data_IF_868256430806
#
_entry.id   IF_868256430806
#
_cell.length_a   1.000
_cell.length_b   1.000
_cell.length_c   1.000
_cell.angle_alpha   90.00
_cell.angle_beta   90.00
_cell.angle_gamma   90.00
#
_symmetry.space_group_name_H-M   'P 1'
#
loop_
_entity.id
_entity.type
_entity.pdbx_description
1 polymer ?
#
# COMPACT_ATOMS: atom_id res chain seq x y z
N UNK A 1 -26.67 98.20 -87.17
CA UNK A 1 -27.12 96.93 -86.20
C UNK A 1 -26.22 96.36 -85.45
N UNK A 2 -25.92 96.24 -84.42
CA UNK A 2 -24.84 95.72 -83.70
C UNK A 2 -24.89 94.61 -82.62
N UNK A 3 -24.22 93.61 -83.44
CA UNK A 3 -24.32 92.64 -82.61
C UNK A 3 -23.38 92.48 -81.54
N UNK A 4 -24.23 91.64 -80.46
CA UNK A 4 -23.90 91.63 -79.13
C UNK A 4 -22.70 90.42 -79.15
N UNK A 5 -21.07 90.46 -79.00
CA UNK A 5 -20.97 89.45 -78.75
C UNK A 5 -20.47 89.13 -77.54
N UNK A 6 -21.03 88.08 -76.75
CA UNK A 6 -21.07 87.57 -75.72
C UNK A 6 -20.28 86.83 -75.43
N UNK A 7 -19.17 87.19 -74.89
CA UNK A 7 -18.03 86.51 -74.17
C UNK A 7 -18.17 85.14 -73.83
N UNK A 8 -17.77 84.23 -74.08
CA UNK A 8 -17.93 82.59 -73.55
C UNK A 8 -16.94 82.01 -72.49
N UNK A 9 -16.00 83.48 -72.24
CA UNK A 9 -14.67 83.22 -71.04
C UNK A 9 -14.92 82.76 -69.81
N UNK A 10 -15.62 82.78 -69.55
CA UNK A 10 -16.34 82.38 -67.78
C UNK A 10 -16.77 81.07 -67.47
N UNK A 11 -17.36 80.18 -68.46
CA UNK A 11 -17.20 78.76 -68.19
C UNK A 11 -16.50 77.77 -68.21
N UNK A 12 -15.10 78.12 -69.12
CA UNK A 12 -14.10 76.60 -68.51
C UNK A 12 -13.41 77.07 -67.42
N UNK A 13 -13.33 77.92 -66.56
CA UNK A 13 -12.76 78.01 -65.03
C UNK A 13 -13.77 77.59 -64.24
N UNK A 14 -14.64 77.67 -64.84
CA UNK A 14 -16.26 77.25 -63.97
C UNK A 14 -16.56 75.76 -64.14
N UNK A 15 -16.13 75.74 -65.01
CA UNK A 15 -16.46 73.99 -65.44
C UNK A 15 -14.97 73.24 -65.20
N UNK A 16 -14.18 73.99 -65.03
CA UNK A 16 -12.76 73.63 -64.20
C UNK A 16 -13.00 73.22 -63.10
N UNK A 17 -13.72 73.88 -62.31
CA UNK A 17 -13.43 73.49 -60.53
C UNK A 17 -14.76 72.97 -60.33
N UNK A 18 -15.63 72.82 -61.31
CA UNK A 18 -17.08 72.10 -61.09
C UNK A 18 -16.03 70.42 -61.23
N UNK A 19 -15.23 70.47 -61.87
CA UNK A 19 -14.71 68.77 -62.80
C UNK A 19 -14.00 68.88 -61.36
N UNK A 20 -12.91 69.65 -61.03
CA UNK A 20 -11.96 69.50 -59.85
C UNK A 20 -12.76 69.20 -58.74
N UNK A 21 -13.68 69.73 -57.78
CA UNK A 21 -14.83 69.48 -56.75
C UNK A 21 -15.72 67.85 -57.62
N UNK A 22 -16.14 67.50 -58.47
CA UNK A 22 -16.74 65.93 -58.64
C UNK A 22 -14.94 64.98 -58.74
N UNK A 23 -14.00 65.23 -59.04
CA UNK A 23 -12.92 64.29 -59.10
C UNK A 23 -12.42 63.90 -57.36
N UNK A 24 -12.60 65.43 -56.49
CA UNK A 24 -12.34 65.31 -54.82
C UNK A 24 -13.28 64.77 -54.80
N UNK A 25 -14.75 64.81 -55.15
CA UNK A 25 -15.60 64.33 -54.44
C UNK A 25 -15.87 62.64 -54.36
N UNK A 26 -15.53 62.10 -55.60
CA UNK A 26 -15.33 61.26 -56.46
C UNK A 26 -14.27 59.92 -55.11
N UNK A 27 -13.12 60.65 -55.10
CA UNK A 27 -11.95 60.26 -54.16
C UNK A 27 -12.71 60.05 -52.75
N UNK A 28 -13.18 61.14 -52.54
CA UNK A 28 -13.33 61.06 -51.18
C UNK A 28 -14.41 59.98 -50.67
N UNK A 29 -15.50 59.87 -51.73
CA UNK A 29 -16.58 58.54 -51.59
C UNK A 29 -15.70 57.11 -51.84
N UNK A 30 -14.92 56.96 -52.40
CA UNK A 30 -14.03 55.78 -52.96
C UNK A 30 -12.85 55.78 -51.59
N UNK A 31 -12.31 56.26 -50.81
CA UNK A 31 -11.81 56.07 -49.32
C UNK A 31 -12.91 55.92 -48.41
N UNK A 32 -14.17 56.48 -48.61
CA UNK A 32 -15.12 56.67 -47.31
C UNK A 32 -15.84 55.09 -47.44
N UNK A 33 -15.46 54.34 -48.98
CA UNK A 33 -16.46 53.17 -48.98
C UNK A 33 -15.36 52.01 -48.62
N UNK A 34 -13.84 52.41 -48.71
CA UNK A 34 -12.66 51.08 -48.69
C UNK A 34 -12.72 51.42 -47.36
N UNK A 35 -13.17 52.45 -46.53
CA UNK A 35 -13.07 52.36 -45.03
C UNK A 35 -14.52 51.63 -44.01
N UNK A 36 -15.93 51.62 -44.84
CA UNK A 36 -16.75 51.31 -44.60
C UNK A 36 -16.44 49.70 -44.68
N UNK A 37 -15.89 49.31 -45.43
CA UNK A 37 -15.33 47.55 -45.80
C UNK A 37 -14.49 47.23 -44.84
N UNK A 38 -13.11 47.99 -44.71
CA UNK A 38 -12.02 47.41 -43.80
C UNK A 38 -12.85 47.59 -42.26
N UNK A 39 -13.11 48.84 -42.03
CA UNK A 39 -13.64 49.00 -40.42
C UNK A 39 -14.54 47.85 -39.85
N UNK A 40 -15.46 47.69 -40.14
CA UNK A 40 -16.32 46.20 -39.42
C UNK A 40 -15.21 44.61 -39.65
N UNK A 41 -14.36 44.38 -40.55
CA UNK A 41 -13.35 43.09 -40.43
C UNK A 41 -12.25 43.69 -39.50
N UNK A 42 -12.19 45.26 -38.94
CA UNK A 42 -11.03 45.26 -37.99
C UNK A 42 -11.66 45.24 -36.63
N UNK A 43 -13.15 46.11 -36.98
CA UNK A 43 -14.02 45.72 -35.26
C UNK A 43 -14.17 44.17 -34.40
N UNK A 44 -14.57 43.38 -36.00
CA UNK A 44 -14.94 41.89 -35.70
C UNK A 44 -13.08 40.95 -34.74
N UNK A 45 -12.11 41.20 -35.78
CA UNK A 45 -10.82 40.93 -35.44
C UNK A 45 -10.47 41.27 -34.02
N UNK A 46 -10.48 42.92 -34.00
CA UNK A 46 -10.36 42.97 -32.57
C UNK A 46 -11.38 42.66 -31.45
N UNK A 47 -12.46 42.39 -31.35
CA UNK A 47 -13.25 41.61 -30.29
C UNK A 47 -13.34 40.25 -30.24
N UNK A 48 -12.46 39.51 -31.45
CA UNK A 48 -12.67 38.22 -31.65
C UNK A 48 -11.05 37.76 -30.31
N UNK A 49 -10.19 38.85 -30.62
CA UNK A 49 -9.04 38.80 -30.03
C UNK A 49 -9.15 39.60 -28.63
N UNK A 50 -9.92 40.44 -28.45
CA UNK A 50 -10.45 40.25 -26.85
C UNK A 50 -11.29 39.22 -26.20
N UNK A 51 -11.94 38.90 -26.75
CA UNK A 51 -12.87 37.85 -26.60
C UNK A 51 -11.71 36.37 -26.30
N UNK A 52 -11.32 36.36 -26.85
CA UNK A 52 -9.92 34.95 -26.79
C UNK A 52 -9.28 35.57 -25.80
N UNK A 53 -8.74 36.38 -25.68
CA UNK A 53 -8.00 36.56 -24.42
C UNK A 53 -8.35 36.86 -23.39
N UNK A 54 -9.49 37.06 -23.00
CA UNK A 54 -10.65 37.37 -21.85
C UNK A 54 -10.92 35.80 -21.78
N UNK A 55 -10.91 35.18 -22.52
CA UNK A 55 -11.37 33.04 -22.20
C UNK A 55 -10.20 33.16 -21.92
N UNK A 56 -8.95 32.91 -22.06
CA UNK A 56 -7.94 32.66 -21.75
C UNK A 56 -7.32 32.92 -20.20
N UNK A 57 -7.67 34.18 -20.02
CA UNK A 57 -7.03 34.61 -18.85
C UNK A 57 -8.52 33.92 -17.47
N UNK A 58 -9.22 33.89 -17.75
CA UNK A 58 -10.72 33.69 -17.19
C UNK A 58 -10.74 32.08 -16.67
N UNK A 59 -10.60 31.21 -17.96
CA UNK A 59 -10.53 30.09 -17.89
C UNK A 59 -9.42 28.95 -17.97
N UNK A 60 -8.41 29.40 -18.82
CA UNK A 60 -7.54 28.31 -18.88
C UNK A 60 -5.88 28.68 -18.23
N UNK A 61 -5.93 29.98 -17.60
CA UNK A 61 -4.70 30.53 -16.92
C UNK A 61 -4.57 29.87 -15.52
N UNK A 62 -5.59 30.04 -14.79
CA UNK A 62 -5.42 29.88 -13.55
C UNK A 62 -5.82 27.83 -13.35
N UNK A 63 -6.28 27.41 -14.26
CA UNK A 63 -6.31 25.64 -13.74
C UNK A 63 -4.47 25.19 -14.20
N UNK A 64 -4.48 25.79 -15.20
CA UNK A 64 -3.40 25.28 -16.22
C UNK A 64 -2.03 25.55 -15.21
N UNK A 65 -1.68 26.81 -14.19
CA UNK A 65 -0.81 27.09 -13.14
C UNK A 65 -0.84 26.37 -12.32
N UNK A 66 -2.14 25.78 -11.44
CA UNK A 66 -2.02 25.19 -10.75
C UNK A 66 -1.90 23.85 -10.79
N UNK A 67 -2.13 23.28 -11.84
CA UNK A 67 -1.39 21.93 -12.00
C UNK A 67 0.14 21.90 -12.28
N UNK A 68 0.69 23.07 -12.87
CA UNK A 68 2.18 23.21 -13.14
C UNK A 68 2.70 23.21 -12.21
N UNK A 69 2.14 23.66 -11.44
CA UNK A 69 2.83 23.98 -9.67
C UNK A 69 2.54 22.57 -9.17
N UNK A 70 1.52 22.15 -9.03
CA UNK A 70 0.92 21.04 -8.41
C UNK A 70 2.18 19.44 -8.58
N UNK A 71 2.58 19.66 -10.31
CA UNK A 71 3.43 18.52 -11.26
C UNK A 71 5.15 19.19 -10.66
N UNK A 72 5.25 20.33 -10.03
CA UNK A 72 6.62 20.50 -9.72
C UNK A 72 6.87 20.18 -8.16
N UNK A 73 5.58 20.61 -7.55
CA UNK A 73 5.78 19.73 -5.94
C UNK A 73 5.70 18.32 -5.74
N UNK A 74 5.14 17.49 -6.76
CA UNK A 74 5.47 16.16 -7.12
C UNK A 74 6.69 15.70 -7.30
N UNK A 75 7.20 16.32 -8.19
CA UNK A 75 8.85 16.33 -8.27
C UNK A 75 9.55 15.87 -7.38
N UNK A 76 9.37 17.19 -6.20
CA UNK A 76 10.05 17.55 -5.15
C UNK A 76 9.97 16.75 -3.91
N UNK A 77 8.89 15.95 -4.22
CA UNK A 77 8.22 14.98 -3.09
C UNK A 77 7.69 15.22 -2.00
N UNK A 78 6.77 16.80 -2.35
CA UNK A 78 5.99 17.15 -1.46
C UNK A 78 4.56 17.13 -1.64
N UNK A 79 3.97 16.16 -1.25
CA UNK A 79 2.55 15.78 -1.82
C UNK A 79 1.36 16.40 -0.50
N UNK A 80 1.85 17.07 0.15
CA UNK A 80 1.45 17.74 1.56
C UNK A 80 0.54 18.94 0.78
N UNK A 81 -0.26 18.91 -0.24
CA UNK A 81 -1.06 20.03 -0.77
C UNK A 81 -2.08 19.08 -1.22
N UNK A 82 -3.39 20.13 -1.98
CA UNK A 82 -4.77 19.42 -2.83
C UNK A 82 -4.86 20.87 -3.96
N UNK A 83 -5.68 20.07 -4.58
CA UNK A 83 -6.19 20.76 -5.68
C UNK A 83 -7.23 20.58 -5.75
N UNK A 84 -7.93 21.89 -5.54
CA UNK A 84 -9.73 22.14 -5.79
C UNK A 84 -10.04 22.19 -7.38
N UNK A 85 -10.72 21.39 -7.79
CA UNK A 85 -11.58 21.82 -9.15
C UNK A 85 -12.53 23.04 -8.78
N UNK A 86 -12.22 24.35 -9.65
CA UNK A 86 -13.34 25.37 -9.30
C UNK A 86 -13.87 25.33 -10.73
N UNK A 87 -14.39 24.08 -11.55
CA UNK A 87 -14.92 24.52 -12.58
C UNK A 87 -15.42 22.68 -13.07
N UNK A 88 -16.62 22.73 -13.77
CA UNK A 88 -17.19 21.55 -14.03
C UNK A 88 -16.89 20.86 -15.75
N UNK A 89 -16.32 21.58 -16.06
CA UNK A 89 -15.52 21.60 -17.50
C UNK A 89 -14.24 20.42 -17.70
N UNK A 90 -13.72 20.60 -18.99
CA UNK A 90 -12.81 19.56 -19.18
C UNK A 90 -11.65 19.77 -18.05
N UNK A 91 -11.52 20.93 -17.91
CA UNK A 91 -10.05 21.40 -17.56
C UNK A 91 -10.65 20.71 -15.41
N UNK A 92 -11.45 21.18 -15.27
CA UNK A 92 -12.62 20.98 -13.71
C UNK A 92 -11.94 19.16 -13.75
N UNK A 93 -12.39 18.40 -14.38
CA UNK A 93 -12.24 17.43 -14.64
C UNK A 93 -10.88 16.57 -14.66
N UNK A 94 -9.66 17.37 -15.74
CA UNK A 94 -8.18 17.40 -15.28
C UNK A 94 -7.81 17.72 -13.49
N UNK A 95 -8.22 18.45 -13.32
CA UNK A 95 -8.11 19.00 -11.36
C UNK A 95 -8.11 17.59 -11.06
N UNK A 96 -9.60 16.95 -11.10
CA UNK A 96 -9.72 15.66 -10.28
C UNK A 96 -8.94 14.36 -10.12
N UNK A 97 -8.71 14.38 -11.98
CA UNK A 97 -7.78 13.51 -12.38
C UNK A 97 -6.24 13.15 -11.57
N UNK A 98 -6.16 14.89 -11.16
CA UNK A 98 -4.54 15.00 -10.68
C UNK A 98 -4.66 14.97 -9.43
N UNK A 99 -5.68 15.32 -8.78
CA UNK A 99 -5.79 15.19 -7.30
C UNK A 99 -6.33 13.89 -6.64
N UNK A 100 -6.45 13.10 -7.31
CA UNK A 100 -6.95 11.34 -7.47
C UNK A 100 -5.32 10.73 -7.68
N UNK A 101 -4.83 11.08 -8.74
CA UNK A 101 -3.12 11.16 -8.83
C UNK A 101 -2.64 11.08 -8.00
N UNK A 102 -2.78 12.30 -7.00
CA UNK A 102 -1.69 12.77 -6.07
C UNK A 102 -1.94 12.03 -4.82
N UNK A 103 -3.62 11.61 -5.06
CA UNK A 103 -3.78 10.92 -3.22
C UNK A 103 -3.42 9.98 -3.56
N UNK A 104 -3.25 8.63 -4.56
CA UNK A 104 -2.89 7.39 -5.04
C UNK A 104 -1.26 7.73 -4.49
N UNK A 105 -0.35 8.31 -4.83
CA UNK A 105 0.80 8.64 -4.65
C UNK A 105 1.26 8.51 -3.46
N UNK A 106 0.23 9.59 -2.59
CA UNK A 106 0.21 9.81 -1.11
C UNK A 106 0.06 8.63 -0.15
N UNK A 107 -0.82 7.92 -0.78
CA UNK A 107 -1.32 6.38 -0.29
C UNK A 107 0.20 5.33 -0.10
N UNK A 108 1.03 5.65 -1.36
CA UNK A 108 1.50 4.17 -1.84
C UNK A 108 2.94 4.31 -1.32
N UNK A 109 3.12 5.93 -1.16
CA UNK A 109 4.32 6.52 -0.15
C UNK A 109 4.20 6.21 1.32
N UNK A 110 3.22 6.12 1.79
CA UNK A 110 2.69 6.08 3.59
C UNK A 110 2.94 4.35 3.65
N UNK A 111 2.15 3.37 2.31
CA UNK A 111 2.61 2.09 2.64
C UNK A 111 3.79 1.75 2.73
N UNK A 112 4.45 2.41 1.56
CA UNK A 112 6.29 2.48 1.54
C UNK A 112 7.00 2.52 2.93
N UNK A 113 6.58 3.85 3.63
CA UNK A 113 7.04 4.40 4.91
C UNK A 113 6.85 2.86 5.55
N UNK A 114 6.22 2.70 5.76
CA UNK A 114 5.09 1.42 6.56
C UNK A 114 5.92 0.29 7.10
N UNK A 115 6.11 0.01 5.62
CA UNK A 115 6.50 -1.60 4.82
C UNK A 115 8.27 -1.15 5.56
N UNK A 116 8.96 -0.25 5.02
CA UNK A 116 9.92 0.10 5.76
C UNK A 116 10.61 0.29 6.89
N UNK A 117 9.95 0.78 7.79
CA UNK A 117 9.63 0.97 9.33
C UNK A 117 9.83 -0.58 9.70
N UNK A 118 8.57 -0.99 9.29
CA UNK A 118 8.26 -2.35 9.56
C UNK A 118 9.82 -3.40 9.70
N UNK A 119 10.41 -3.19 8.47
CA UNK A 119 11.27 -4.02 7.92
C UNK A 119 12.95 -3.74 8.69
N UNK A 120 12.70 -2.44 9.25
CA UNK A 120 14.02 -1.79 10.12
C UNK A 120 13.95 -1.95 11.86
N UNK A 121 12.89 -2.48 12.40
CA UNK A 121 12.34 -3.19 13.09
C UNK A 121 12.18 -4.32 13.29
N UNK A 122 12.06 -5.48 12.51
CA UNK A 122 12.43 -6.71 12.61
C UNK A 122 13.84 -6.72 12.20
N UNK A 123 14.88 -6.25 11.77
CA UNK A 123 16.15 -6.41 11.48
C UNK A 123 16.91 -5.65 12.65
N UNK A 124 16.15 -4.59 13.53
CA UNK A 124 16.88 -3.91 14.94
C UNK A 124 16.96 -5.59 16.10
N UNK A 125 15.44 -6.18 15.90
CA UNK A 125 14.72 -6.97 16.98
C UNK A 125 15.90 -8.15 16.70
N UNK A 126 16.40 -8.65 14.96
CA UNK A 126 16.60 -10.08 14.79
C UNK A 126 18.45 -9.96 15.33
N UNK A 127 18.76 -8.96 14.87
CA UNK A 127 20.13 -7.84 15.39
C UNK A 127 20.20 -8.38 17.01
N UNK A 128 19.46 -7.63 17.70
CA UNK A 128 19.08 -7.76 18.89
C UNK A 128 19.19 -9.43 19.54
N UNK A 129 18.05 -9.95 18.99
CA UNK A 129 18.27 -11.52 19.71
C UNK A 129 19.45 -12.82 19.01
N UNK A 130 19.93 -12.42 17.95
CA UNK A 130 20.89 -12.81 17.16
C UNK A 130 22.35 -12.59 18.33
N UNK A 131 22.23 -11.84 18.98
CA UNK A 131 23.66 -11.01 19.75
C UNK A 131 24.05 -12.17 21.35
N UNK A 132 22.43 -12.82 21.53
CA UNK A 132 22.09 -13.25 22.87
C UNK A 132 22.98 -14.74 22.49
N UNK A 133 22.72 -15.55 21.70
CA UNK A 133 22.98 -16.78 21.69
C UNK A 133 24.92 -16.69 21.40
N UNK A 134 24.95 -15.76 20.00
CA UNK A 134 26.77 -15.54 20.12
C UNK A 134 27.50 -15.23 21.23
N UNK A 135 27.25 -14.47 22.02
CA UNK A 135 27.47 -14.37 23.63
C UNK A 135 27.64 -15.08 24.31
N UNK A 136 26.76 -16.02 24.66
CA UNK A 136 26.84 -17.32 25.27
C UNK A 136 27.60 -18.10 24.42
N UNK A 137 27.66 -18.53 23.05
CA UNK A 137 28.70 -19.15 22.43
C UNK A 137 30.59 -18.93 22.91
N UNK A 138 30.37 -17.52 22.28
CA UNK A 138 32.01 -17.30 23.03
C UNK A 138 32.56 -17.61 24.65
N UNK A 139 31.38 -17.14 25.30
CA UNK A 139 31.55 -17.53 26.82
C UNK A 139 31.75 -19.33 26.90
N UNK A 140 31.01 -20.08 26.58
CA UNK A 140 31.09 -21.30 26.22
C UNK A 140 32.53 -22.37 25.88
N UNK A 141 32.49 -21.14 24.18
CA UNK A 141 33.86 -21.79 23.91
C UNK A 141 35.15 -21.08 24.80
N UNK A 142 35.34 -20.44 25.76
CA UNK A 142 36.18 -19.55 26.58
C UNK A 142 36.32 -20.53 27.94
N UNK A 143 35.33 -21.28 28.38
CA UNK A 143 35.04 -21.76 29.50
C UNK A 143 35.72 -23.30 28.96
N UNK A 144 35.12 -23.90 27.79
CA UNK A 144 36.10 -25.28 27.21
C UNK A 144 37.68 -24.91 27.29
N UNK A 145 38.11 -23.64 26.78
CA UNK A 145 39.77 -23.30 26.37
C UNK A 145 39.80 -23.39 27.79
N UNK A 146 39.65 -23.38 28.79
CA UNK A 146 39.82 -22.77 30.40
C UNK A 146 39.83 -24.79 30.83
N UNK A 147 38.80 -25.51 30.99
CA UNK A 147 38.70 -26.53 31.32
C UNK A 147 39.66 -27.58 30.63
N UNK A 148 40.03 -27.26 29.43
CA UNK A 148 40.95 -28.07 28.55
C UNK A 148 42.77 -28.06 29.06
N UNK A 149 42.70 -26.99 29.95
CA UNK A 149 44.01 -26.36 30.34
C UNK A 149 43.76 -27.44 32.08
N UNK A 150 43.12 -27.33 32.52
CA UNK A 150 42.28 -27.61 33.92
C UNK A 150 42.28 -29.46 33.91
N UNK A 151 42.11 -30.10 32.86
CA UNK A 151 41.79 -31.54 32.56
C UNK A 151 40.73 -31.92 33.04
N UNK A 152 39.21 -30.82 32.62
CA UNK A 152 37.98 -31.30 33.52
C UNK A 152 37.49 -31.86 31.70
N UNK A 153 37.70 -33.29 31.55
CA UNK A 153 37.02 -34.19 30.05
C UNK A 153 35.41 -33.39 30.34
N UNK A 154 34.85 -33.80 31.62
CA UNK A 154 32.69 -33.48 31.86
C UNK A 154 32.90 -32.19 31.17
N UNK A 155 33.43 -31.11 31.96
CA UNK A 155 32.81 -29.60 31.36
C UNK A 155 33.41 -29.32 30.10
N UNK A 156 34.45 -29.95 29.58
CA UNK A 156 34.48 -29.50 28.07
C UNK A 156 32.99 -30.47 27.58
N UNK A 157 32.83 -31.58 27.92
CA UNK A 157 31.63 -32.09 27.10
C UNK A 157 30.21 -31.28 27.47
N UNK A 158 29.43 -30.76 28.45
CA UNK A 158 28.86 -29.93 28.77
C UNK A 158 29.00 -28.36 28.01
N UNK A 159 29.88 -28.22 27.70
CA UNK A 159 30.54 -27.00 27.56
C UNK A 159 30.44 -26.80 25.39
N UNK A 160 30.64 -28.00 25.07
CA UNK A 160 30.32 -28.29 24.26
C UNK A 160 28.60 -28.61 23.47
N UNK A 161 28.41 -29.16 24.02
CA UNK A 161 26.81 -29.70 23.91
C UNK A 161 25.87 -28.31 23.78
N UNK A 162 26.28 -27.47 24.82
CA UNK A 162 25.50 -26.31 25.30
C UNK A 162 26.14 -25.32 23.67
N UNK A 163 27.23 -25.53 23.23
CA UNK A 163 27.77 -24.56 22.33
C UNK A 163 26.62 -25.80 21.25
N UNK A 164 26.52 -26.45 21.10
CA UNK A 164 25.52 -27.12 19.87
C UNK A 164 24.41 -26.76 19.95
N UNK A 165 23.71 -26.41 21.28
CA UNK A 165 22.44 -26.08 21.44
C UNK A 165 22.31 -24.93 20.80
N UNK A 166 23.67 -24.11 21.00
CA UNK A 166 23.25 -22.70 20.62
C UNK A 166 23.17 -22.30 19.19
N UNK A 167 24.29 -23.40 18.51
CA UNK A 167 24.45 -23.41 17.14
C UNK A 167 23.00 -23.38 16.29
N UNK A 168 22.60 -24.69 16.66
CA UNK A 168 21.21 -24.83 16.19
C UNK A 168 19.85 -23.93 16.39
N UNK A 169 20.21 -23.22 17.42
CA UNK A 169 19.21 -22.26 17.45
C UNK A 169 19.64 -21.22 16.43
N UNK A 170 20.53 -20.64 16.35
CA UNK A 170 20.90 -19.78 15.20
C UNK A 170 20.49 -19.87 13.97
N UNK A 171 20.66 -21.42 13.82
CA UNK A 171 19.98 -22.10 12.36
C UNK A 171 19.24 -22.05 12.41
N UNK A 172 18.11 -22.63 13.21
CA UNK A 172 16.54 -22.55 12.94
C UNK A 172 15.92 -20.84 13.02
N UNK A 173 17.01 -19.91 13.73
CA UNK A 173 16.80 -18.72 13.15
C UNK A 173 16.80 -17.52 12.11
N UNK A 174 17.88 -17.66 11.59
CA UNK A 174 18.52 -17.53 10.32
C UNK A 174 17.48 -18.00 9.28
N UNK A 175 16.79 -19.66 9.13
CA UNK A 175 15.83 -19.97 8.77
C UNK A 175 14.63 -19.37 8.79
N UNK A 176 13.80 -19.34 10.04
CA UNK A 176 12.86 -18.51 10.15
C UNK A 176 12.82 -17.30 9.48
N UNK A 177 14.22 -15.97 9.70
CA UNK A 177 14.04 -15.00 8.86
C UNK A 177 14.06 -15.22 7.46
N UNK A 178 14.71 -15.99 6.76
CA UNK A 178 14.93 -16.48 5.81
C UNK A 178 13.08 -16.77 4.90
N UNK A 179 12.64 -17.44 6.02
CA UNK A 179 11.20 -17.54 5.73
C UNK A 179 10.34 -16.07 5.70
N UNK A 180 10.45 -15.33 6.32
CA UNK A 180 9.66 -14.54 6.79
C UNK A 180 9.81 -14.09 4.92
N UNK A 181 11.22 -13.47 4.40
CA UNK A 181 11.96 -12.56 3.40
C UNK A 181 10.91 -13.24 2.39
N UNK A 182 11.23 -14.54 1.98
CA UNK A 182 10.84 -15.58 1.34
C UNK A 182 9.00 -15.03 0.63
N UNK A 183 8.68 -15.24 2.49
CA UNK A 183 6.93 -14.76 2.04
C UNK A 183 6.32 -13.98 1.55
N UNK A 184 6.95 -12.60 2.15
CA UNK A 184 6.98 -11.56 1.96
C UNK A 184 7.25 -11.50 -0.14
N UNK A 185 7.80 -12.07 -1.34
CA UNK A 185 8.23 -12.00 -2.32
C UNK A 185 7.35 -13.20 -2.90
N UNK A 186 6.56 -14.44 -2.63
CA UNK A 186 5.39 -15.56 -3.05
C UNK A 186 4.45 -14.96 -3.26
N UNK A 187 4.11 -15.01 -4.54
CA UNK A 187 2.14 -14.85 -5.43
C UNK A 187 1.49 -15.65 -4.32
N UNK A 188 -0.02 -15.05 -3.69
CA UNK A 188 -1.09 -15.99 -3.35
C UNK A 188 -1.08 -16.85 -4.26
N UNK A 189 -1.02 -18.51 -4.21
CA UNK A 189 -2.00 -18.97 -5.10
C UNK A 189 -2.94 -19.49 -4.77
N UNK A 190 -4.10 -18.89 -5.45
CA UNK A 190 -5.93 -19.24 -4.76
C UNK A 190 -6.35 -20.38 -6.24
N UNK A 191 -6.11 -21.30 -5.23
CA UNK A 191 -6.81 -22.26 -5.89
C UNK A 191 -8.62 -22.85 -5.24
N UNK A 192 -9.33 -23.61 -6.73
CA UNK A 192 -10.59 -23.53 -6.06
C UNK A 192 -10.84 -24.91 -5.16
N UNK A 193 -11.13 -24.88 -3.84
CA UNK A 193 -11.34 -25.85 -2.80
C UNK A 193 -12.46 -26.24 -2.53
N UNK A 194 -12.75 -27.55 -2.57
CA UNK A 194 -14.57 -28.16 -2.05
C UNK A 194 -14.20 -28.17 0.00
N UNK A 195 -14.99 -27.82 0.15
CA UNK A 195 -15.42 -27.42 2.14
C UNK A 195 -15.09 -28.92 2.38
N UNK A 196 -15.42 -30.17 2.05
CA UNK A 196 -15.03 -31.21 2.72
C UNK A 196 -13.77 -31.87 2.42
N UNK A 197 -13.32 -31.30 1.42
CA UNK A 197 -11.51 -31.96 1.58
C UNK A 197 -10.73 -31.16 2.06
N UNK A 198 -10.76 -29.70 2.35
CA UNK A 198 -10.08 -29.06 3.01
C UNK A 198 -10.36 -29.49 4.81
N UNK A 199 -11.41 -29.54 4.97
CA UNK A 199 -11.48 -30.53 6.46
C UNK A 199 -10.84 -31.50 6.64
N UNK A 200 -10.90 -32.40 5.73
CA UNK A 200 -10.22 -33.32 6.25
C UNK A 200 -8.67 -33.36 5.91
N UNK A 201 -8.02 -32.42 5.01
CA UNK A 201 -6.60 -31.94 5.08
C UNK A 201 -6.23 -31.75 6.33
N UNK A 202 -7.09 -30.29 6.80
CA UNK A 202 -6.84 -29.61 8.15
C UNK A 202 -7.10 -30.65 9.06
N UNK A 203 -7.69 -31.38 9.30
CA UNK A 203 -7.92 -32.88 10.63
C UNK A 203 -6.60 -33.60 10.65
N UNK A 204 -5.94 -34.23 9.22
CA UNK A 204 -4.84 -34.50 9.11
C UNK A 204 -3.58 -34.00 9.62
N UNK A 205 -3.52 -32.48 9.58
CA UNK A 205 -2.60 -31.84 9.78
C UNK A 205 -2.61 -31.49 11.16
N UNK A 206 -3.93 -31.34 12.04
CA UNK A 206 -4.23 -31.42 13.38
C UNK A 206 -3.60 -32.44 14.01
N UNK A 207 -4.10 -33.75 13.66
CA UNK A 207 -3.44 -35.27 13.96
C UNK A 207 -2.08 -35.33 14.07
N UNK A 208 -1.25 -34.60 12.96
CA UNK A 208 -0.10 -34.67 12.69
C UNK A 208 0.85 -34.63 13.50
N UNK A 209 0.57 -32.73 13.85
CA UNK A 209 1.31 -31.81 14.61
C UNK A 209 0.86 -32.31 16.10
N UNK A 210 -0.33 -32.57 16.38
CA UNK A 210 -0.60 -33.39 17.82
C UNK A 210 0.31 -34.57 17.82
N UNK A 211 0.28 -35.61 17.76
CA UNK A 211 0.76 -37.11 17.25
C UNK A 211 1.90 -37.42 18.95
N UNK A 212 2.46 -36.42 19.12
CA UNK A 212 3.82 -36.52 19.66
C UNK A 212 3.00 -36.09 21.40
N UNK A 213 1.86 -35.01 20.97
CA UNK A 213 1.26 -34.61 22.68
C UNK A 213 0.77 -35.68 23.15
N UNK A 214 0.51 -35.62 24.56
CA UNK A 214 -0.64 -36.19 25.63
C UNK A 214 -1.95 -35.02 25.54
N UNK A 215 -2.03 -34.31 25.03
CA UNK A 215 -3.07 -33.44 24.76
C UNK A 215 -4.13 -33.93 24.25
N UNK A 216 -5.90 -33.37 24.37
CA UNK A 216 -6.87 -33.76 23.88
C UNK A 216 -7.14 -32.83 22.66
N UNK A 217 -7.06 -32.96 21.41
CA UNK A 217 -7.27 -31.66 20.23
C UNK A 217 -8.64 -32.48 19.72
N UNK A 218 -9.71 -31.36 20.13
CA UNK A 218 -11.16 -31.21 19.67
C UNK A 218 -11.41 -30.92 18.32
N UNK A 219 -11.66 -31.36 17.45
CA UNK A 219 -11.65 -30.56 15.94
C UNK A 219 -13.74 -31.09 15.75
N UNK A 220 -13.81 -29.06 15.14
CA UNK A 220 -14.99 -28.70 15.14
C UNK A 220 -15.30 -27.77 13.88
N UNK A 221 -15.97 -28.23 12.77
CA UNK A 221 -16.01 -27.54 11.68
C UNK A 221 -17.15 -27.30 11.24
N UNK A 222 -17.81 -26.11 10.65
CA UNK A 222 -19.11 -25.65 10.26
C UNK A 222 -19.22 -26.58 8.71
N UNK A 223 -20.73 -26.81 8.86
CA UNK A 223 -20.81 -27.71 7.36
C UNK A 223 -21.13 -26.62 6.12
N UNK A 224 -20.62 -26.52 5.05
CA UNK A 224 -20.45 -25.53 4.11
C UNK A 224 -20.49 -26.32 2.53
N UNK A 225 -21.52 -26.30 1.28
CA UNK A 225 -21.54 -27.24 0.18
C UNK A 225 -20.66 -26.35 -1.22
N UNK A 226 -20.47 -25.28 -0.75
CA UNK A 226 -19.86 -24.85 -2.47
C UNK A 226 -18.33 -24.69 -2.43
N UNK A 227 -17.87 -24.67 -3.44
CA UNK A 227 -16.29 -24.28 -4.08
C UNK A 227 -16.22 -23.36 -3.56
N UNK A 228 -14.81 -22.65 -3.29
CA UNK A 228 -14.37 -21.40 -3.03
C UNK A 228 -12.92 -21.34 -3.33
N UNK A 229 -12.12 -20.17 -3.38
CA UNK A 229 -10.80 -19.52 -3.82
C UNK A 229 -10.45 -19.42 -2.64
N UNK A 230 -9.22 -20.26 -2.18
CA UNK A 230 -7.88 -20.07 -1.36
C UNK A 230 -6.95 -20.14 -1.75
N UNK A 231 -5.97 -20.06 -0.98
CA UNK A 231 -4.40 -20.40 -0.80
C UNK A 231 -3.99 -21.26 0.45
N UNK A 232 -4.34 -22.93 0.09
CA UNK A 232 -4.46 -23.97 0.76
C UNK A 232 -2.99 -23.63 1.54
N UNK A 233 -1.90 -23.80 0.93
CA UNK A 233 -0.18 -23.58 1.64
C UNK A 233 -0.38 -22.53 2.87
N UNK A 234 -1.03 -21.53 2.47
CA UNK A 234 -1.04 -20.39 3.80
C UNK A 234 -1.67 -20.78 4.91
N UNK A 235 -3.14 -21.71 4.49
CA UNK A 235 -3.87 -22.01 5.25
C UNK A 235 -3.40 -22.83 6.52
N UNK A 236 -2.67 -24.11 5.47
CA UNK A 236 -2.03 -25.05 6.26
C UNK A 236 -0.78 -24.71 7.54
N UNK A 237 0.01 -23.76 6.71
CA UNK A 237 1.33 -23.33 7.64
C UNK A 237 0.79 -22.61 8.75
N UNK A 238 -0.63 -21.58 8.66
CA UNK A 238 -1.28 -21.07 9.73
C UNK A 238 -1.78 -22.24 10.96
N UNK A 239 -2.53 -23.39 10.59
CA UNK A 239 -2.89 -24.43 11.14
C UNK A 239 -1.58 -24.60 11.61
N UNK A 240 -0.65 -25.29 11.11
CA UNK A 240 0.47 -25.98 11.96
C UNK A 240 1.32 -25.08 13.05
N UNK A 241 1.51 -23.61 13.01
CA UNK A 241 2.15 -22.48 13.68
C UNK A 241 0.88 -22.46 15.28
N UNK A 242 -0.52 -22.26 14.61
CA UNK A 242 -1.74 -22.24 15.75
C UNK A 242 -1.42 -23.72 16.59
N UNK A 243 -1.58 -24.96 16.11
CA UNK A 243 -1.49 -26.19 16.77
C UNK A 243 -0.33 -26.48 17.54
N UNK A 244 0.69 -26.03 17.14
CA UNK A 244 2.59 -25.96 17.55
C UNK A 244 1.61 -25.43 19.15
N UNK A 245 1.79 -24.26 19.07
CA UNK A 245 1.71 -23.31 19.85
C UNK A 245 0.75 -23.50 20.95
N UNK A 246 -0.25 -23.97 20.61
CA UNK A 246 -1.47 -24.81 21.37
C UNK A 246 -1.04 -25.97 22.29
N UNK A 247 -0.82 -26.84 21.67
CA UNK A 247 0.08 -28.17 22.07
C UNK A 247 1.37 -27.43 23.34
N UNK A 248 2.01 -26.51 23.22
CA UNK A 248 2.86 -26.27 23.93
C UNK A 248 2.39 -25.96 25.09
N UNK A 249 1.47 -25.04 25.39
CA UNK A 249 0.99 -24.52 26.28
C UNK A 249 0.30 -24.27 26.71
N UNK A 250 -1.12 -25.35 26.41
CA UNK A 250 -1.99 -25.72 26.66
C UNK A 250 -1.92 -26.96 28.01
N UNK A 251 -2.48 -26.97 28.64
CA UNK A 251 -2.60 -28.03 30.20
C UNK A 251 -2.75 -29.89 29.75
N UNK A 252 -4.41 -29.48 29.00
CA UNK A 252 -4.74 -30.80 28.74
C UNK A 252 -5.29 -30.54 27.78
N UNK A 253 -6.19 -29.75 27.29
CA UNK A 253 -7.13 -29.49 26.30
C UNK A 253 -7.40 -28.32 25.00
N UNK A 254 -7.37 -28.88 24.06
CA UNK A 254 -7.28 -28.08 22.68
C UNK A 254 -8.17 -28.08 22.09
N UNK A 255 -9.21 -26.89 21.34
CA UNK A 255 -10.17 -26.70 21.07
C UNK A 255 -9.88 -26.08 19.33
N UNK A 256 -10.14 -26.84 18.39
CA UNK A 256 -9.75 -26.17 17.15
C UNK A 256 -11.23 -26.20 16.35
N UNK A 257 -11.53 -24.85 15.75
CA UNK A 257 -12.56 -24.63 14.82
C UNK A 257 -12.84 -24.02 13.88
N UNK A 258 -12.95 -24.52 12.95
CA UNK A 258 -12.72 -24.06 11.58
C UNK A 258 -14.13 -23.69 10.95
N UNK A 259 -14.44 -22.46 10.56
CA UNK A 259 -16.12 -21.76 10.22
C UNK A 259 -15.69 -21.11 8.73
N UNK A 260 -16.84 -21.07 7.85
CA UNK A 260 -16.88 -19.99 7.11
C UNK A 260 -17.78 -19.11 6.49
N UNK A 261 -18.07 -18.49 6.00
CA UNK A 261 -18.82 -17.15 5.93
C UNK A 261 -18.54 -16.90 4.16
N UNK A 262 -19.76 -15.98 3.74
CA UNK A 262 -19.45 -15.46 2.35
C UNK A 262 -18.41 -15.32 1.94
N UNK A 263 -17.43 -14.22 2.76
CA UNK A 263 -16.17 -13.74 2.36
C UNK A 263 -14.88 -14.36 3.25
N UNK A 264 -15.07 -15.19 3.92
CA UNK A 264 -13.88 -14.92 5.31
C UNK A 264 -14.20 -17.05 5.79
N UNK A 265 -13.03 -17.21 5.31
CA UNK A 265 -12.74 -18.79 6.70
C UNK A 265 -12.07 -18.06 7.95
N UNK A 266 -12.63 -18.62 8.83
CA UNK A 266 -11.88 -18.69 10.25
C UNK A 266 -11.61 -19.62 10.79
N UNK A 267 -10.45 -20.09 11.24
CA UNK A 267 -9.85 -20.99 11.91
C UNK A 267 -9.62 -20.14 13.45
N UNK A 268 -10.04 -20.99 14.56
CA UNK A 268 -10.00 -20.81 15.98
C UNK A 268 -8.96 -21.81 16.60
N UNK A 269 -8.45 -21.72 17.44
CA UNK A 269 -7.32 -22.62 18.52
C UNK A 269 -7.94 -22.09 19.92
N UNK A 270 -8.24 -22.88 21.02
CA UNK A 270 -8.36 -22.55 21.86
C UNK A 270 -7.64 -22.92 22.73
N UNK A 271 -6.59 -23.10 23.74
CA UNK A 271 -5.80 -23.57 24.87
C UNK A 271 -6.65 -24.01 26.16
N UNK A 272 -6.15 -24.36 26.86
CA UNK A 272 -6.38 -24.46 28.36
C UNK A 272 -5.25 -24.01 29.63
N UNK A 273 -4.57 -23.61 28.37
CA UNK A 273 -3.16 -23.08 28.60
C UNK A 273 -3.01 -21.86 30.26
N UNK A 274 -1.85 -21.25 30.54
CA UNK A 274 -1.56 -19.87 31.25
C UNK A 274 -2.10 -18.94 30.65
N UNK A 275 -2.79 -18.76 28.86
CA UNK A 275 -2.91 -17.36 28.30
C UNK A 275 -1.69 -16.46 27.93
N UNK A 276 -2.04 -15.47 27.58
CA UNK A 276 -1.02 -14.43 26.98
C UNK A 276 -0.59 -13.44 27.75
N UNK A 277 0.38 -13.07 28.06
CA UNK A 277 0.64 -12.18 28.97
C UNK A 277 -0.64 -10.69 28.66
N UNK A 278 -0.54 -9.80 29.50
CA UNK A 278 -1.41 -8.74 29.42
C UNK A 278 -0.48 -7.47 28.32
N UNK A 279 0.73 -7.59 28.33
CA UNK A 279 1.61 -6.69 27.67
C UNK A 279 1.59 -7.38 25.98
N UNK A 280 1.00 -8.56 25.48
CA UNK A 280 1.01 -8.85 24.38
C UNK A 280 -0.76 -8.70 23.64
N UNK A 281 -1.26 -8.62 24.59
CA UNK A 281 -2.84 -8.70 24.37
C UNK A 281 -2.92 -6.89 23.99
N UNK A 282 -2.38 -5.89 25.00
CA UNK A 282 -2.15 -4.57 24.60
C UNK A 282 -1.42 -3.75 23.57
N UNK A 283 0.09 -4.39 23.35
CA UNK A 283 0.20 -4.22 21.98
C UNK A 283 0.68 -4.64 21.03
N UNK A 284 -0.55 -6.16 20.95
CA UNK A 284 -0.37 -6.45 19.86
C UNK A 284 0.87 -7.30 19.37
N UNK A 285 0.73 -8.41 18.62
CA UNK A 285 1.51 -9.11 18.11
C UNK A 285 2.53 -8.54 17.40
N UNK A 286 3.80 -8.50 18.22
CA UNK A 286 5.04 -8.13 17.42
C UNK A 286 6.07 -9.70 17.16
N UNK A 287 7.02 -9.58 16.05
CA UNK A 287 8.45 -10.42 16.07
C UNK A 287 9.28 -10.26 17.29
N UNK A 288 9.32 -11.51 17.25
CA UNK A 288 10.24 -12.11 19.15
C UNK A 288 9.45 -11.74 20.16
N UNK A 289 8.00 -11.64 20.53
CA UNK A 289 7.65 -11.72 21.35
C UNK A 289 7.52 -12.75 21.85
N UNK A 290 7.81 -13.34 23.81
CA UNK A 290 8.30 -13.93 24.41
C UNK A 290 6.73 -14.30 25.32
N UNK A 291 5.97 -15.27 25.70
CA UNK A 291 5.38 -15.26 26.72
C UNK A 291 5.92 -15.69 28.01
N UNK A 292 7.04 -16.10 27.92
CA UNK A 292 7.57 -17.04 29.10
C UNK A 292 9.04 -17.02 29.14
N UNK A 293 9.87 -17.57 29.80
CA UNK A 293 11.10 -18.17 29.59
C UNK A 293 11.76 -19.08 28.91
N UNK A 294 10.63 -19.09 27.98
CA UNK A 294 10.74 -20.49 26.65
C UNK A 294 12.37 -19.68 26.02
N UNK A 295 13.32 -20.46 26.28
CA UNK A 295 14.54 -20.04 25.65
C UNK A 295 14.88 -20.61 24.10
N UNK A 296 13.47 -21.83 24.14
CA UNK A 296 14.13 -22.64 22.87
C UNK A 296 13.22 -22.37 21.44
N UNK A 297 12.44 -21.34 21.71
CA UNK A 297 11.59 -21.02 20.41
C UNK A 297 11.71 -19.11 20.28
N UNK A 298 11.32 -18.73 19.14
CA UNK A 298 11.66 -17.28 18.84
C UNK A 298 10.19 -16.30 19.18
N UNK A 299 9.14 -16.96 19.83
CA UNK A 299 8.43 -15.94 19.44
C UNK A 299 7.85 -15.59 17.86
N UNK A 300 8.25 -16.21 16.88
CA UNK A 300 8.16 -15.84 15.66
C UNK A 300 7.01 -16.33 14.98
N UNK A 301 6.08 -17.68 15.53
CA UNK A 301 4.88 -18.43 14.90
C UNK A 301 3.21 -17.29 14.83
N UNK A 302 3.12 -16.76 15.77
CA UNK A 302 1.74 -15.71 15.95
C UNK A 302 2.47 -14.60 15.06
N UNK A 303 3.46 -14.21 14.91
CA UNK A 303 3.61 -13.05 13.68
C UNK A 303 3.84 -13.49 12.13
N UNK A 304 4.60 -14.51 12.07
CA UNK A 304 4.05 -15.32 10.78
C UNK A 304 2.61 -15.47 10.27
N UNK A 305 1.97 -15.86 11.43
CA UNK A 305 0.39 -15.88 10.85
C UNK A 305 0.17 -14.96 10.40
N UNK A 306 0.01 -13.55 11.02
CA UNK A 306 0.01 -12.38 11.23
C UNK A 306 0.30 -11.83 9.70
N UNK A 307 1.50 -12.24 9.23
CA UNK A 307 1.64 -11.47 8.08
C UNK A 307 1.20 -12.27 7.15
N UNK A 308 0.71 -13.69 7.03
CA UNK A 308 0.03 -14.75 6.55
C UNK A 308 -1.31 -14.19 6.23
N UNK A 309 -2.06 -13.73 7.47
CA UNK A 309 -3.69 -13.50 7.24
C UNK A 309 -4.04 -12.00 6.57
N UNK A 310 -2.61 -11.41 7.04
CA UNK A 310 -3.10 -9.97 6.26
C UNK A 310 -2.67 -9.98 4.63
N UNK A 311 -1.86 -10.73 4.02
CA UNK A 311 -1.44 -11.08 2.88
C UNK A 311 -2.78 -11.77 2.27
N UNK A 312 -3.75 -12.78 2.59
CA UNK A 312 -4.89 -13.23 2.70
C UNK A 312 -6.15 -12.54 2.57
N UNK A 313 -5.77 -10.90 3.11
CA UNK A 313 -6.46 -9.85 2.83
C UNK A 313 -7.62 -9.99 4.34
N UNK A 314 -7.09 -11.04 5.18
CA UNK A 314 -7.77 -11.56 6.55
C UNK A 314 -7.08 -10.88 7.77
N UNK A 315 -6.80 -11.31 9.13
CA UNK A 315 -6.06 -10.97 10.68
C UNK A 315 -6.34 -11.99 11.38
N UNK A 316 -5.41 -11.92 12.53
CA UNK A 316 -4.98 -12.77 13.03
C UNK A 316 -5.94 -12.26 14.42
N UNK A 317 -6.44 -12.21 15.58
CA UNK A 317 -6.63 -12.10 17.04
C UNK A 317 -6.30 -13.01 18.18
N UNK A 318 -5.89 -12.13 19.07
CA UNK A 318 -5.54 -13.11 20.44
C UNK A 318 -6.30 -12.61 21.40
N UNK A 319 -7.01 -13.55 22.36
CA UNK A 319 -7.80 -13.15 23.52
C UNK A 319 -7.10 -14.62 24.62
N UNK A 320 -7.09 -13.64 25.79
CA UNK A 320 -7.82 -14.50 27.12
C UNK A 320 -8.83 -15.20 27.65
N UNK A 321 -9.28 -16.19 27.26
CA UNK A 321 -10.54 -16.65 28.16
C UNK A 321 -10.33 -16.93 30.20
N UNK A 322 -11.49 -17.55 30.56
CA UNK A 322 -11.50 -17.63 31.88
C UNK A 322 -10.47 -18.59 32.64
N UNK A 323 -9.77 -19.64 31.37
CA UNK A 323 -9.28 -20.53 31.69
C UNK A 323 -7.93 -20.39 30.73
N UNK A 324 -7.46 -20.03 29.73
CA UNK A 324 -6.65 -20.56 29.03
C UNK A 324 -6.84 -19.05 27.81
N UNK A 325 -5.86 -19.43 26.83
CA UNK A 325 -5.70 -17.96 25.24
C UNK A 325 -7.05 -19.10 23.86
N UNK A 326 -7.83 -18.26 23.32
CA UNK A 326 -7.57 -18.05 22.24
C UNK A 326 -7.00 -17.58 20.75
N UNK A 327 -6.29 -18.37 19.98
CA UNK A 327 -6.43 -17.52 18.81
C UNK A 327 -7.20 -17.34 17.50
N UNK A 328 -7.70 -16.81 16.59
CA UNK A 328 -8.60 -16.58 15.60
C UNK A 328 -7.55 -15.65 14.79
N UNK A 329 -7.60 -16.81 13.23
CA UNK A 329 -6.96 -16.79 12.26
C UNK A 329 -8.36 -16.34 11.46
N UNK A 330 -8.10 -15.33 10.46
CA UNK A 330 -9.24 -15.04 9.28
C UNK A 330 -8.32 -14.75 8.38
N UNK A 331 -9.29 -15.38 7.06
CA UNK A 331 -8.74 -15.81 5.64
C UNK A 331 -9.44 -14.90 4.67
N UNK A 332 -9.44 -13.98 3.74
CA UNK A 332 -10.19 -13.77 2.51
C UNK A 332 -10.79 -14.63 1.96
N UNK A 333 -11.66 -15.09 1.58
CA UNK A 333 -12.25 -16.31 0.09
C UNK A 333 -12.83 -15.01 -1.13
N UNK A 334 -12.71 -16.01 -2.12
CA UNK A 334 -13.01 -15.82 -3.34
C UNK A 334 -13.91 -16.28 -3.89
#
# INVERSE_FOLDING_TARGET
>A
PSGVVVEIQSDSAVMKQLQEGTTQAAAIYEIISVIQMILPILIYIGALFVTASMFYRLKLKEPLALLIKGASRIIENDLDFTIEAKSQDELGQLCIAFETMRKTLMDNNRELWRQTEERKRLNAAFSHDLRNPITVLKGSAKLAKKCVADGSAEQIADNLSRMESYISRIERYVETMSSIQKLEEIPIKQEQVQWDNLISELEKIITFVGADSSKRINFISSTFSESFLIDKSILFQITENLISNAVRFAEQNIDVSCSLTETMLKLSVTDDGCGFPAALIKNGIQPFQKGSEDTEHFGMGLYICNLLCQRHGGSISIQNNEIGATVSATLKIL
#
